data_IF_248120140530
#
_entry.id   IF_248120140530
#
_cell.length_a   1.000
_cell.length_b   1.000
_cell.length_c   1.000
_cell.angle_alpha   90.00
_cell.angle_beta   90.00
_cell.angle_gamma   90.00
#
_symmetry.space_group_name_H-M   'P 1'
#
loop_
_entity.id
_entity.type
_entity.pdbx_description
1 polymer ?
#
# COMPACT_ATOMS: atom_id res chain seq x y z
N UNK A 1 17.04 -9.97 -12.15
CA UNK A 1 16.81 -9.54 -10.65
C UNK A 1 17.84 -8.66 -10.90
N UNK A 2 17.79 -6.93 -10.87
CA UNK A 2 18.86 -6.43 -10.22
C UNK A 2 18.58 -6.10 -8.84
N UNK A 3 20.17 -6.38 -8.43
CA UNK A 3 19.86 -5.96 -6.63
C UNK A 3 20.33 -4.47 -6.54
N UNK A 4 19.34 -4.06 -6.12
CA UNK A 4 19.11 -2.46 -5.75
C UNK A 4 20.08 -2.32 -4.66
N UNK A 5 21.03 -1.82 -4.70
CA UNK A 5 21.42 -1.28 -3.66
C UNK A 5 21.35 -0.60 -2.79
N UNK A 6 21.00 -1.21 -1.58
CA UNK A 6 20.49 -0.58 -0.35
C UNK A 6 21.30 0.59 0.38
N UNK A 7 21.10 1.96 0.49
CA UNK A 7 22.16 2.34 1.09
C UNK A 7 21.74 2.99 2.36
N UNK A 8 22.14 2.02 3.66
CA UNK A 8 21.82 2.01 4.53
C UNK A 8 22.29 3.20 5.54
N UNK A 9 23.21 4.06 5.32
CA UNK A 9 24.07 4.98 5.89
C UNK A 9 22.94 6.08 6.86
N UNK A 10 21.44 5.95 6.13
CA UNK A 10 21.14 6.60 7.17
C UNK A 10 19.57 6.30 7.53
N UNK A 11 18.99 6.24 9.02
CA UNK A 11 17.83 5.63 9.27
C UNK A 11 16.53 5.56 8.25
N UNK A 12 16.96 6.28 7.09
CA UNK A 12 16.01 6.77 6.07
C UNK A 12 16.12 5.94 4.51
N UNK A 13 15.34 4.66 4.40
CA UNK A 13 15.69 3.87 3.41
C UNK A 13 14.99 4.82 1.90
N UNK A 14 15.29 4.40 0.90
CA UNK A 14 15.34 4.92 -0.18
C UNK A 14 14.47 4.47 -0.86
N UNK A 15 13.78 4.27 -2.24
CA UNK A 15 13.36 3.02 -2.93
C UNK A 15 13.34 3.96 -4.24
N UNK A 16 13.87 3.86 -5.39
CA UNK A 16 13.35 4.38 -6.73
C UNK A 16 12.23 3.80 -7.06
N UNK A 17 10.76 4.52 -7.11
CA UNK A 17 9.59 4.34 -7.69
C UNK A 17 9.31 3.30 -9.23
N UNK A 18 10.01 4.16 -9.60
CA UNK A 18 10.37 4.12 -10.94
C UNK A 18 10.83 2.69 -11.40
N UNK A 19 11.91 2.14 -10.93
CA UNK A 19 11.83 1.17 -11.13
C UNK A 19 11.40 -0.47 -11.05
N UNK A 20 10.07 0.18 -10.36
CA UNK A 20 9.39 -0.79 -10.13
C UNK A 20 8.51 -0.98 -11.54
N UNK A 21 8.16 0.10 -12.59
CA UNK A 21 6.98 0.18 -13.23
C UNK A 21 7.86 0.35 -14.76
N UNK A 22 9.17 -0.44 -14.82
CA UNK A 22 9.43 -0.50 -16.03
C UNK A 22 9.14 -1.67 -16.85
N UNK A 23 9.58 -2.40 -16.10
CA UNK A 23 8.77 -3.61 -17.02
C UNK A 23 7.04 -3.93 -17.07
N UNK A 24 6.33 -2.81 -16.49
CA UNK A 24 4.37 -2.99 -16.41
C UNK A 24 4.46 -2.54 -17.79
N UNK A 25 3.62 -3.80 -18.35
CA UNK A 25 2.93 -3.56 -19.78
C UNK A 25 2.29 -2.12 -19.77
N UNK A 26 1.29 -1.97 -18.68
CA UNK A 26 0.13 -1.30 -18.57
C UNK A 26 0.28 0.24 -18.39
N UNK A 27 1.97 0.04 -18.21
CA UNK A 27 2.02 1.59 -17.52
C UNK A 27 2.15 2.90 -19.11
N UNK A 28 1.54 3.88 -18.85
CA UNK A 28 2.02 4.92 -19.78
C UNK A 28 2.44 6.13 -18.76
N UNK A 29 3.05 7.16 -19.32
CA UNK A 29 3.96 7.92 -18.83
C UNK A 29 3.79 9.43 -19.72
N UNK A 30 3.19 10.53 -19.24
CA UNK A 30 3.22 12.21 -19.50
C UNK A 30 4.85 12.55 -19.09
N UNK A 31 5.03 12.96 -20.52
CA UNK A 31 6.18 13.45 -20.42
C UNK A 31 6.96 15.10 -21.68
N UNK A 32 7.52 15.61 -20.37
CA UNK A 32 7.66 17.27 -20.95
C UNK A 32 8.20 17.14 -22.74
N UNK A 33 7.41 18.34 -23.26
CA UNK A 33 7.49 18.57 -24.70
C UNK A 33 9.04 18.69 -25.66
N UNK A 34 9.46 19.61 -24.27
CA UNK A 34 10.78 19.78 -24.78
C UNK A 34 12.05 18.18 -25.09
N UNK A 35 12.25 17.29 -24.02
CA UNK A 35 12.27 16.27 -24.38
C UNK A 35 11.75 15.09 -25.23
N UNK A 36 10.75 15.64 -25.54
CA UNK A 36 10.14 15.27 -26.70
C UNK A 36 10.57 15.34 -28.11
N UNK A 37 11.17 16.79 -27.61
CA UNK A 37 11.66 17.29 -29.39
C UNK A 37 13.07 16.90 -28.99
N UNK A 38 13.72 16.51 -27.97
CA UNK A 38 15.03 15.83 -28.00
C UNK A 38 15.43 14.58 -28.42
N UNK A 39 14.10 13.74 -28.29
CA UNK A 39 14.61 12.55 -28.36
C UNK A 39 14.45 12.66 -30.42
N UNK A 40 13.10 13.33 -30.31
CA UNK A 40 12.96 13.14 -31.82
C UNK A 40 14.47 13.53 -32.91
N UNK A 41 14.86 15.26 -32.50
CA UNK A 41 15.69 15.54 -32.82
C UNK A 41 16.96 13.99 -33.09
N UNK A 42 17.15 13.62 -32.09
CA UNK A 42 17.92 12.25 -32.02
C UNK A 42 17.85 11.01 -32.74
N UNK A 43 16.74 11.06 -32.94
CA UNK A 43 15.79 9.93 -33.74
C UNK A 43 16.60 10.31 -35.85
N UNK A 44 15.62 11.79 -35.45
CA UNK A 44 16.12 11.93 -37.19
C UNK A 44 17.60 11.63 -37.38
N UNK A 45 18.48 12.36 -36.74
CA UNK A 45 19.95 12.33 -36.73
C UNK A 45 20.47 11.33 -37.01
N UNK A 46 19.83 10.19 -36.17
CA UNK A 46 20.32 8.78 -36.43
C UNK A 46 20.17 7.74 -37.85
N UNK A 47 18.88 8.04 -38.11
CA UNK A 47 17.96 7.28 -38.79
C UNK A 47 17.70 7.96 -40.06
N UNK A 48 17.90 9.47 -40.44
CA UNK A 48 17.09 10.81 -41.48
C UNK A 48 15.57 10.94 -41.34
N UNK A 49 14.73 9.90 -40.59
CA UNK A 49 13.35 9.98 -40.42
C UNK A 49 12.83 9.11 -39.28
N UNK A 50 11.53 9.81 -38.59
CA UNK A 50 11.37 8.87 -37.73
C UNK A 50 10.61 8.01 -38.52
N UNK A 51 9.97 7.75 -39.71
CA UNK A 51 9.95 6.92 -40.84
C UNK A 51 10.38 5.45 -41.05
N UNK A 52 11.74 6.03 -40.86
CA UNK A 52 12.77 5.46 -41.09
C UNK A 52 13.25 4.38 -40.01
N UNK A 53 13.29 4.87 -38.60
CA UNK A 53 13.38 4.38 -37.49
C UNK A 53 12.46 3.39 -37.64
N UNK A 54 10.53 3.81 -37.43
CA UNK A 54 9.87 3.04 -37.32
C UNK A 54 10.22 1.57 -38.52
N UNK A 55 10.37 1.60 -39.42
CA UNK A 55 10.51 0.65 -40.31
C UNK A 55 11.74 -0.29 -39.87
N UNK A 56 12.69 0.45 -39.32
CA UNK A 56 14.07 -0.25 -39.57
C UNK A 56 14.24 -1.16 -37.98
N UNK A 57 13.68 -0.26 -36.86
CA UNK A 57 13.65 -0.77 -35.34
C UNK A 57 12.53 -1.04 -34.97
N UNK A 58 11.50 -0.63 -34.82
CA UNK A 58 10.44 -0.70 -34.08
C UNK A 58 9.44 -1.80 -35.06
N UNK A 59 9.66 -2.05 -36.41
CA UNK A 59 9.20 -2.62 -37.15
C UNK A 59 7.65 -2.76 -37.58
N UNK A 60 7.11 -1.56 -37.41
CA UNK A 60 6.13 -1.06 -37.62
C UNK A 60 5.36 -0.38 -39.15
N UNK A 61 4.90 -0.79 -39.34
CA UNK A 61 4.71 -0.56 -41.02
C UNK A 61 3.67 0.76 -41.26
N UNK A 62 3.28 1.56 -40.27
CA UNK A 62 2.65 3.13 -39.99
C UNK A 62 3.19 4.06 -39.50
N UNK A 63 2.74 5.75 -39.79
CA UNK A 63 2.97 6.54 -39.22
C UNK A 63 3.34 6.67 -37.79
N UNK A 64 2.92 5.41 -37.19
CA UNK A 64 2.53 5.90 -35.76
C UNK A 64 3.47 6.81 -34.97
N UNK A 65 4.51 7.11 -35.31
CA UNK A 65 5.42 7.59 -34.25
C UNK A 65 5.26 9.22 -34.51
N UNK A 66 5.09 9.65 -35.77
CA UNK A 66 4.65 10.76 -36.21
C UNK A 66 3.40 11.69 -35.29
N UNK A 67 2.48 10.38 -35.47
CA UNK A 67 1.09 10.68 -34.06
C UNK A 67 1.62 10.37 -32.82
N UNK A 68 2.54 9.54 -32.33
CA UNK A 68 2.55 9.38 -31.09
C UNK A 68 3.59 10.04 -30.28
N UNK A 69 3.89 11.19 -31.36
CA UNK A 69 4.53 12.38 -30.77
C UNK A 69 3.96 13.66 -31.09
N UNK A 70 3.18 13.62 -31.85
CA UNK A 70 2.48 14.77 -32.59
C UNK A 70 1.16 15.04 -32.05
N UNK A 71 0.54 14.19 -31.67
CA UNK A 71 -0.70 14.24 -30.80
C UNK A 71 -1.25 13.59 -29.26
N UNK A 72 -0.49 12.48 -29.52
CA UNK A 72 -1.08 11.62 -28.01
C UNK A 72 0.11 12.70 -26.67
N UNK A 73 -0.47 12.35 -25.37
CA UNK A 73 -0.14 13.24 -24.11
C UNK A 73 0.85 12.15 -23.33
N UNK A 74 0.26 10.88 -24.03
CA UNK A 74 0.93 9.60 -23.19
C UNK A 74 1.50 8.77 -23.73
N UNK A 75 2.58 8.00 -23.24
CA UNK A 75 3.98 7.60 -24.10
C UNK A 75 3.76 5.86 -23.08
N UNK A 76 3.72 4.84 -23.83
CA UNK A 76 4.37 3.52 -23.07
C UNK A 76 5.32 3.46 -22.63
N UNK A 77 5.70 3.34 -21.58
CA UNK A 77 6.82 3.16 -20.60
C UNK A 77 8.34 2.15 -21.31
N UNK A 78 7.48 0.94 -21.71
CA UNK A 78 8.72 0.18 -21.86
C UNK A 78 8.89 0.71 -23.55
N UNK A 79 7.94 1.46 -23.84
CA UNK A 79 8.36 1.62 -25.59
C UNK A 79 9.46 2.89 -25.86
N UNK A 80 9.02 4.15 -24.59
CA UNK A 80 9.88 4.90 -24.85
C UNK A 80 11.75 4.96 -24.06
N UNK A 81 11.54 3.31 -22.96
CA UNK A 81 12.73 3.02 -22.74
C UNK A 81 13.38 2.34 -23.53
N UNK A 82 12.93 1.76 -24.61
CA UNK A 82 13.40 1.37 -25.78
C UNK A 82 13.83 2.48 -26.90
N UNK A 83 13.02 3.50 -27.13
CA UNK A 83 13.44 4.82 -27.24
C UNK A 83 14.68 5.01 -27.79
N UNK A 84 14.80 5.66 -26.19
CA UNK A 84 15.54 5.89 -25.49
C UNK A 84 16.92 5.61 -25.22
N UNK A 85 16.86 4.23 -25.30
CA UNK A 85 18.07 3.46 -25.18
C UNK A 85 18.96 3.37 -26.67
N UNK A 86 18.20 3.30 -28.00
CA UNK A 86 18.56 3.58 -29.16
C UNK A 86 19.47 4.59 -29.79
N UNK A 87 18.63 5.42 -29.14
CA UNK A 87 18.97 7.13 -29.56
C UNK A 87 20.37 7.46 -28.38
N UNK A 88 21.11 6.65 -27.71
CA UNK A 88 21.81 6.94 -26.44
C UNK A 88 21.54 7.75 -25.63
N UNK A 89 20.28 8.06 -25.21
CA UNK A 89 19.63 8.24 -23.79
C UNK A 89 19.54 7.92 -22.94
N UNK A 90 20.36 8.29 -21.69
CA UNK A 90 20.01 7.45 -20.38
C UNK A 90 18.67 7.84 -19.50
N UNK A 91 18.51 6.62 -19.52
CA UNK A 91 17.17 5.65 -18.20
C UNK A 91 16.92 7.16 -17.15
N UNK A 92 18.19 7.94 -16.48
CA UNK A 92 17.41 8.45 -15.98
C UNK A 92 17.40 9.88 -15.89
N UNK A 93 17.82 10.41 -17.39
CA UNK A 93 17.16 11.47 -18.11
C UNK A 93 15.65 11.52 -18.35
N UNK A 94 15.23 10.38 -18.81
CA UNK A 94 13.75 10.35 -18.99
C UNK A 94 13.06 9.93 -17.62
N UNK A 95 13.51 9.33 -16.99
CA UNK A 95 12.66 9.79 -15.21
C UNK A 95 13.11 10.66 -14.96
N UNK A 96 13.42 12.35 -15.09
CA UNK A 96 13.77 13.31 -14.23
C UNK A 96 12.63 14.11 -15.71
N UNK A 97 12.12 13.48 -16.64
CA UNK A 97 11.22 14.54 -17.35
C UNK A 97 9.65 14.03 -17.41
N UNK A 98 9.12 12.58 -16.40
CA UNK A 98 8.04 12.31 -16.08
C UNK A 98 7.52 13.48 -15.11
N UNK A 99 6.22 13.72 -15.42
CA UNK A 99 5.34 14.44 -15.23
C UNK A 99 4.43 13.64 -14.60
N UNK A 100 3.75 12.47 -15.29
CA UNK A 100 2.71 11.74 -14.09
C UNK A 100 2.63 10.44 -15.36
N UNK A 101 1.98 9.36 -14.55
CA UNK A 101 1.64 8.14 -14.80
C UNK A 101 0.61 7.51 -15.03
N UNK A 102 -0.20 6.82 -16.15
CA UNK A 102 -1.29 6.45 -16.38
C UNK A 102 -1.39 4.90 -16.46
N UNK A 103 -2.67 4.81 -16.46
CA UNK A 103 -2.79 2.96 -16.44
C UNK A 103 -4.40 3.09 -17.39
N UNK A 104 -4.50 2.33 -18.51
CA UNK A 104 -5.66 2.65 -19.38
C UNK A 104 -6.93 1.67 -19.00
N UNK A 105 -7.98 2.10 -18.79
CA UNK A 105 -9.24 1.45 -17.69
C UNK A 105 -8.59 2.14 -16.22
N UNK A 106 -7.99 3.10 -16.10
CA UNK A 106 -8.70 3.33 -14.44
C UNK A 106 -10.17 4.64 -14.40
N UNK A 107 -10.91 4.15 -13.79
CA UNK A 107 -12.45 4.88 -13.49
C UNK A 107 -12.48 6.33 -13.52
N UNK A 108 -11.61 6.75 -12.99
CA UNK A 108 -11.90 8.19 -12.00
C UNK A 108 -10.41 8.86 -12.18
N UNK A 109 -10.01 10.08 -12.64
CA UNK A 109 -8.83 10.49 -12.71
C UNK A 109 -7.78 9.80 -13.11
N UNK A 110 -7.50 10.15 -14.34
CA UNK A 110 -5.76 9.10 -15.51
C UNK A 110 -4.73 9.60 -14.80
N UNK A 111 -4.68 10.56 -14.13
CA UNK A 111 -3.02 11.08 -14.01
C UNK A 111 -2.60 10.39 -12.57
N UNK A 112 -1.62 9.99 -12.45
CA UNK A 112 -0.75 9.75 -10.53
C UNK A 112 0.62 10.34 -10.65
N UNK A 113 1.07 11.17 -9.74
CA UNK A 113 2.02 11.64 -10.03
C UNK A 113 2.68 10.44 -8.70
N UNK A 114 3.83 10.27 -9.23
CA UNK A 114 4.68 9.54 -8.13
C UNK A 114 6.10 10.04 -7.81
N UNK A 115 6.46 9.98 -6.80
CA UNK A 115 7.85 10.78 -6.50
C UNK A 115 8.81 9.75 -7.15
N UNK A 116 9.83 9.86 -7.95
CA UNK A 116 11.12 8.59 -7.85
C UNK A 116 11.45 8.06 -6.63
N UNK A 117 11.76 8.87 -5.77
CA UNK A 117 11.77 8.03 -4.71
C UNK A 117 10.70 8.42 -3.73
N UNK A 118 10.53 6.80 -2.80
CA UNK A 118 10.17 6.39 -1.86
C UNK A 118 10.78 6.38 -0.95
N UNK A 119 10.28 7.48 0.35
CA UNK A 119 10.96 7.03 1.75
C UNK A 119 10.28 5.93 2.56
N UNK A 120 11.48 4.93 2.91
CA UNK A 120 10.75 3.72 3.71
C UNK A 120 11.08 4.02 5.02
N UNK A 121 10.40 4.59 6.27
CA UNK A 121 10.42 4.72 7.52
C UNK A 121 9.62 3.75 8.37
N UNK A 122 9.75 3.80 9.39
CA UNK A 122 8.63 3.09 10.83
C UNK A 122 7.04 3.11 9.80
N UNK A 123 6.67 4.38 10.15
CA UNK A 123 5.77 4.88 9.52
C UNK A 123 4.68 4.14 8.44
N UNK A 124 5.68 4.00 7.25
CA UNK A 124 5.73 3.62 6.00
C UNK A 124 5.35 2.20 6.27
N UNK A 125 6.39 1.06 7.31
CA UNK A 125 6.11 -0.23 7.18
C UNK A 125 4.91 -0.35 7.92
N UNK A 126 4.38 0.24 8.75
CA UNK A 126 3.32 -0.27 9.62
C UNK A 126 2.28 -0.05 9.04
N UNK A 127 2.04 1.25 8.31
CA UNK A 127 0.80 1.04 7.07
C UNK A 127 0.60 0.10 6.34
N UNK A 128 1.93 -0.02 5.58
CA UNK A 128 2.01 -0.73 4.44
C UNK A 128 1.56 -2.12 5.15
N UNK A 129 1.77 -3.03 6.13
CA UNK A 129 1.86 -4.34 6.75
C UNK A 129 0.54 -4.03 7.76
N UNK A 130 -0.45 -3.17 8.06
CA UNK A 130 -1.76 -2.80 8.05
C UNK A 130 -2.63 -3.22 6.62
N UNK A 131 -2.20 -3.03 5.34
CA UNK A 131 -2.94 -3.11 4.27
C UNK A 131 -2.66 -4.28 3.86
N UNK A 132 -1.63 -4.77 3.83
CA UNK A 132 -1.44 -6.27 3.74
C UNK A 132 -2.58 -7.35 4.60
N UNK A 133 -2.60 -7.06 5.94
CA UNK A 133 -3.68 -7.06 6.92
C UNK A 133 -4.84 -7.07 6.36
N UNK A 134 -5.75 -5.88 6.07
CA UNK A 134 -6.96 -5.73 5.99
C UNK A 134 -7.37 -5.05 4.66
N UNK A 135 -6.35 -4.88 3.98
CA UNK A 135 -6.55 -4.32 2.10
C UNK A 135 -7.26 -5.10 1.31
N UNK A 136 -8.02 -4.40 0.84
CA UNK A 136 -8.50 -4.87 -0.51
C UNK A 136 -7.47 -5.06 -2.21
N UNK A 137 -7.19 -5.56 -2.72
CA UNK A 137 -7.06 -4.57 -4.13
C UNK A 137 -8.14 -5.06 -5.34
N UNK A 138 -9.62 -5.18 -4.96
CA UNK A 138 -10.72 -4.98 -6.05
C UNK A 138 -10.71 -6.24 -6.71
N UNK A 139 -9.36 -7.49 -7.07
CA UNK A 139 -9.71 -8.37 -7.37
C UNK A 139 -11.04 -9.35 -7.12
N UNK A 140 -11.66 -10.43 -7.93
CA UNK A 140 -12.64 -10.98 -7.95
C UNK A 140 -12.10 -12.40 -8.24
N UNK A 141 -11.18 -12.55 -8.53
CA UNK A 141 -10.52 -13.92 -8.83
C UNK A 141 -10.56 -13.79 -10.93
N UNK A 142 -11.38 -13.09 -11.42
CA UNK A 142 -11.34 -12.95 -12.74
C UNK A 142 -10.15 -11.70 -13.12
N UNK A 143 -10.54 -10.66 -12.31
CA UNK A 143 -9.94 -9.55 -12.80
C UNK A 143 -8.84 -9.24 -12.10
N UNK A 144 -7.79 -8.91 -12.85
CA UNK A 144 -6.51 -8.19 -12.08
C UNK A 144 -6.47 -7.38 -11.16
N UNK A 145 -5.75 -7.07 -10.31
CA UNK A 145 -5.61 -5.72 -9.27
C UNK A 145 -5.58 -4.69 -9.95
N UNK A 146 -7.20 -4.22 -8.99
CA UNK A 146 -7.27 -2.64 -9.90
C UNK A 146 -7.28 -1.34 -8.90
N UNK A 147 -7.36 -1.76 -7.62
CA UNK A 147 -7.82 -0.70 -6.66
C UNK A 147 -6.94 -1.03 -5.38
N UNK A 148 -6.46 -0.02 -4.72
CA UNK A 148 -6.47 0.29 -3.47
C UNK A 148 -7.97 0.61 -2.95
N UNK A 149 -8.07 -0.83 -1.85
CA UNK A 149 -9.24 -0.65 -0.87
C UNK A 149 -9.01 -1.12 0.66
N UNK A 150 -9.02 -0.22 1.46
CA UNK A 150 -9.19 -0.29 2.82
C UNK A 150 -10.16 -0.30 3.34
N UNK A 151 -10.72 -1.12 4.11
CA UNK A 151 -12.26 -1.16 4.83
C UNK A 151 -12.00 -1.83 6.13
N UNK A 152 -12.38 -0.45 7.62
CA UNK A 152 -12.23 -0.83 8.63
C UNK A 152 -13.51 -0.29 9.52
N UNK A 153 -13.98 -0.33 10.65
CA UNK A 153 -14.88 0.05 11.28
C UNK A 153 -14.51 1.22 12.16
N UNK A 154 -13.08 1.18 12.52
CA UNK A 154 -12.60 1.90 13.54
C UNK A 154 -12.26 3.37 12.62
N UNK A 155 -12.46 4.71 13.09
CA UNK A 155 -12.12 5.63 12.55
C UNK A 155 -10.31 6.09 12.46
N UNK A 156 -10.05 5.74 13.83
CA UNK A 156 -8.64 6.28 13.89
C UNK A 156 -8.14 5.55 13.28
N UNK A 157 -7.98 4.38 12.70
CA UNK A 157 -7.49 3.69 12.09
C UNK A 157 -7.35 3.38 10.56
N UNK A 158 -8.71 4.05 9.90
CA UNK A 158 -8.93 4.78 8.26
C UNK A 158 -8.31 6.10 8.60
N UNK A 159 -8.45 7.01 9.34
CA UNK A 159 -7.62 8.36 9.53
C UNK A 159 -6.08 7.91 8.85
N UNK A 160 -5.52 6.91 9.72
CA UNK A 160 -3.88 6.28 9.66
C UNK A 160 -3.71 6.32 7.90
N UNK A 161 -4.54 5.17 7.78
CA UNK A 161 -4.22 5.23 6.40
C UNK A 161 -4.72 5.79 5.24
N UNK A 162 -5.47 6.87 5.54
CA UNK A 162 -5.27 7.62 5.09
C UNK A 162 -4.42 8.83 4.72
N UNK A 163 -3.84 8.98 5.71
CA UNK A 163 -3.11 9.76 6.01
C UNK A 163 -1.36 9.53 5.26
N UNK A 164 -1.14 7.82 5.68
CA UNK A 164 -0.13 7.04 4.74
C UNK A 164 -0.29 7.79 3.29
N UNK A 165 -1.21 7.23 2.65
CA UNK A 165 -1.97 7.37 1.55
C UNK A 165 -1.44 8.77 1.05
N UNK A 166 -1.62 10.01 1.62
CA UNK A 166 -1.19 11.09 1.20
C UNK A 166 0.50 11.63 1.49
N UNK A 167 1.21 11.24 2.20
CA UNK A 167 2.31 11.25 2.57
C UNK A 167 2.74 10.79 1.70
N UNK A 168 3.31 9.51 1.36
CA UNK A 168 3.67 8.96 0.52
C UNK A 168 3.72 8.87 -0.60
N UNK A 169 2.11 8.49 -1.17
CA UNK A 169 1.78 8.98 -2.55
C UNK A 169 0.86 10.51 -3.06
N UNK A 170 1.57 11.27 -2.69
CA UNK A 170 0.83 13.26 -2.65
C UNK A 170 0.28 13.15 -4.43
N UNK A 171 -0.94 13.44 -4.03
CA UNK A 171 -1.71 13.90 -5.07
C UNK A 171 -2.31 12.38 -5.48
N UNK A 172 -2.70 11.47 -5.42
CA UNK A 172 -3.69 10.39 -5.50
C UNK A 172 -4.70 10.90 -5.59
N UNK A 173 -5.68 9.92 -5.95
CA UNK A 173 -7.33 10.57 -6.38
C UNK A 173 -7.33 9.71 -5.31
N UNK A 174 -8.46 9.68 -4.20
CA UNK A 174 -9.17 8.75 -3.01
C UNK A 174 -10.31 9.32 -3.12
N UNK A 175 -11.30 8.64 -2.54
CA UNK A 175 -12.55 8.72 -2.09
C UNK A 175 -12.69 8.00 -0.81
N UNK A 176 -13.71 8.71 -0.11
CA UNK A 176 -14.24 7.84 1.24
C UNK A 176 -15.77 7.16 0.95
N UNK A 177 -16.05 6.12 1.12
CA UNK A 177 -17.31 5.40 1.03
C UNK A 177 -17.41 4.90 2.73
N UNK A 178 -18.83 5.35 2.79
CA UNK A 178 -19.59 5.18 3.89
C UNK A 178 -20.43 4.12 3.62
N UNK A 179 -20.15 2.98 3.91
CA UNK A 179 -21.34 1.09 4.32
C UNK A 179 -21.69 0.95 4.70
N UNK A 180 -23.32 1.65 5.08
CA UNK A 180 -24.68 2.05 5.87
C UNK A 180 -25.42 0.58 5.82
N UNK A 181 -25.54 -0.24 6.96
CA UNK A 181 -26.31 -1.22 7.00
C UNK A 181 -27.77 -0.45 7.19
N UNK A 182 -28.57 -1.87 6.07
CA UNK A 182 -29.88 -1.68 5.92
C UNK A 182 -30.92 -0.85 6.92
N UNK A 183 -30.68 -1.57 8.01
CA UNK A 183 -31.50 -1.32 9.61
C UNK A 183 -31.06 0.16 9.99
N UNK A 184 -30.45 0.56 9.36
CA UNK A 184 -29.44 2.36 9.89
C UNK A 184 -30.17 3.40 9.14
N UNK A 185 -30.17 4.34 9.76
CA UNK A 185 -30.61 5.84 8.38
C UNK A 185 -29.23 6.70 8.99
N UNK A 186 -28.61 6.89 7.59
CA UNK A 186 -27.21 7.75 8.07
C UNK A 186 -27.61 9.19 7.86
N UNK A 187 -27.47 9.77 9.08
CA UNK A 187 -28.28 11.36 8.81
C UNK A 187 -26.89 12.20 8.57
N UNK A 188 -27.76 13.42 8.28
CA UNK A 188 -26.98 14.70 8.00
C UNK A 188 -26.04 15.18 8.80
N UNK A 189 -25.99 14.97 10.20
CA UNK A 189 -25.26 15.05 11.01
C UNK A 189 -24.26 14.34 11.39
N UNK A 190 -24.42 12.71 11.14
CA UNK A 190 -22.87 11.76 10.94
C UNK A 190 -22.26 11.95 9.47
N UNK A 191 -23.00 12.19 8.51
CA UNK A 191 -22.09 13.09 7.46
C UNK A 191 -21.63 13.74 7.61
N UNK A 192 -21.74 14.98 8.12
CA UNK A 192 -21.02 16.54 8.57
C UNK A 192 -19.94 15.70 9.26
N UNK A 193 -20.45 15.41 10.80
CA UNK A 193 -18.95 14.57 11.16
C UNK A 193 -17.82 13.82 10.44
N UNK A 194 -18.36 12.97 9.35
CA UNK A 194 -17.36 12.33 9.00
C UNK A 194 -16.25 13.37 8.18
N UNK A 195 -17.05 14.21 7.53
CA UNK A 195 -16.64 15.29 6.39
C UNK A 195 -15.57 16.17 7.79
N UNK A 196 -15.87 16.02 8.39
CA UNK A 196 -15.19 17.18 9.61
C UNK A 196 -13.98 16.30 9.94
N UNK A 197 -14.22 14.97 10.56
CA UNK A 197 -13.02 14.31 11.14
C UNK A 197 -12.00 13.87 10.50
N UNK A 198 -12.24 13.64 8.75
CA UNK A 198 -11.13 13.49 7.69
C UNK A 198 -11.25 14.43 6.87
N UNK A 199 -11.46 15.36 7.26
CA UNK A 199 -11.46 16.95 6.42
C UNK A 199 -11.54 16.45 5.22
N UNK A 200 -12.55 16.34 4.23
CA UNK A 200 -12.92 16.08 3.01
C UNK A 200 -14.01 17.28 2.57
N UNK A 201 -13.62 17.56 0.98
CA UNK A 201 -14.97 17.85 0.46
C UNK A 201 -15.64 16.71 -0.08
N UNK A 202 -17.05 17.24 -0.03
CA UNK A 202 -18.16 16.49 -0.55
C UNK A 202 -18.30 15.80 -1.73
N UNK A 203 -17.60 15.91 -2.22
CA UNK A 203 -16.79 15.18 -3.67
C UNK A 203 -16.47 14.13 -3.30
N UNK A 204 -15.47 13.69 -2.48
CA UNK A 204 -15.12 12.87 -1.82
C UNK A 204 -15.63 11.77 -1.13
N UNK A 205 -16.91 11.88 -0.53
CA UNK A 205 -17.52 10.80 0.65
C UNK A 205 -18.82 10.27 -0.96
N UNK A 206 -18.59 9.33 -0.47
CA UNK A 206 -19.76 8.16 -1.40
C UNK A 206 -20.58 7.54 -0.72
N UNK A 207 -21.75 7.05 -0.44
CA UNK A 207 -22.73 6.48 0.49
C UNK A 207 -23.01 5.58 -0.83
N UNK A 208 -22.82 4.08 0.39
CA UNK A 208 -23.91 2.81 -0.21
C UNK A 208 -24.43 2.02 0.70
N UNK A 209 -25.65 1.79 0.30
CA UNK A 209 -26.69 0.80 1.16
C UNK A 209 -26.03 -0.59 1.51
N UNK A 210 -25.95 -1.38 1.99
CA UNK A 210 -25.63 -3.07 2.22
C UNK A 210 -26.66 -3.32 3.35
N UNK A 211 -26.70 -4.70 1.89
CA UNK A 211 -27.58 -5.83 2.80
C UNK A 211 -27.13 -6.81 3.64
N UNK A 212 -26.20 -6.36 4.77
CA UNK A 212 -25.52 -7.49 5.34
C UNK A 212 -26.27 -7.52 6.82
N UNK A 213 -26.60 -8.75 7.21
CA UNK A 213 -27.62 -8.60 8.14
C UNK A 213 -26.88 -8.93 9.13
N UNK A 214 -25.68 -8.90 9.75
CA UNK A 214 -24.72 -9.49 10.23
C UNK A 214 -24.06 -7.79 11.18
N UNK A 215 -24.29 -6.79 10.05
CA UNK A 215 -23.15 -6.04 11.11
C UNK A 215 -24.08 -4.75 11.89
N UNK A 216 -23.37 -4.25 12.50
CA UNK A 216 -24.63 -3.57 14.18
C UNK A 216 -24.10 -2.22 13.62
N UNK A 217 -22.96 -2.10 12.98
CA UNK A 217 -22.59 -0.26 12.70
C UNK A 217 -21.70 0.31 11.44
N UNK A 218 -21.96 1.40 10.97
CA UNK A 218 -21.12 1.92 10.05
C UNK A 218 -19.74 1.38 9.76
N UNK A 219 -19.83 0.72 8.14
CA UNK A 219 -17.79 0.33 7.93
C UNK A 219 -17.54 1.37 6.97
N UNK A 220 -16.26 1.95 6.96
CA UNK A 220 -15.98 2.64 6.47
C UNK A 220 -14.66 1.86 5.50
N UNK A 221 -14.71 2.69 4.23
CA UNK A 221 -13.37 2.36 3.13
C UNK A 221 -13.01 3.51 2.72
N UNK A 222 -11.61 3.29 2.61
CA UNK A 222 -11.19 4.47 1.54
C UNK A 222 -10.58 3.39 0.35
N UNK A 223 -11.27 3.86 -0.65
CA UNK A 223 -10.67 3.63 -2.08
C UNK A 223 -9.88 4.75 -2.64
N UNK A 224 -8.70 4.00 -3.48
CA UNK A 224 -8.02 4.59 -4.78
C UNK A 224 -8.47 3.62 -6.12
N UNK A 225 -8.62 4.05 -6.82
CA UNK A 225 -8.81 3.31 -8.26
C UNK A 225 -7.88 3.88 -8.84
N UNK A 226 -6.45 3.66 -8.47
CA UNK A 226 -5.31 3.66 -9.28
C UNK A 226 -4.73 2.14 -9.60
N UNK A 227 -4.59 1.79 -10.62
CA UNK A 227 -3.99 0.26 -10.78
C UNK A 227 -2.61 0.43 -10.75
N UNK A 228 -1.55 1.41 -11.39
CA UNK A 228 -0.21 1.57 -10.82
C UNK A 228 0.26 1.82 -9.61
N UNK A 229 -0.61 2.59 -8.58
CA UNK A 229 -0.51 2.27 -7.01
C UNK A 229 -0.31 1.62 -6.79
N UNK A 230 -1.46 0.21 -6.60
CA UNK A 230 -1.53 -1.49 -5.63
C UNK A 230 -0.51 -2.16 -6.46
N UNK A 231 -0.03 -1.80 -7.67
CA UNK A 231 1.09 -2.67 -8.85
C UNK A 231 2.31 -2.98 -7.74
N UNK A 232 2.82 -0.90 -7.59
CA UNK A 232 3.54 -0.32 -7.00
C UNK A 232 3.35 -1.18 -5.27
N UNK A 233 2.91 -0.86 -4.34
CA UNK A 233 2.53 -1.51 -3.66
C UNK A 233 2.91 -2.84 -2.96
N UNK A 234 2.38 -3.72 -3.83
CA UNK A 234 2.27 -5.25 -4.27
C UNK A 234 4.03 -5.70 -4.41
N UNK A 235 4.12 -4.91 -5.19
CA UNK A 235 5.71 -4.90 -5.82
C UNK A 235 6.59 -4.72 -5.05
N UNK A 236 6.30 -3.63 -3.60
CA UNK A 236 7.03 -3.49 -2.44
C UNK A 236 7.67 -4.48 -1.69
N UNK A 237 6.63 -5.52 -1.65
CA UNK A 237 6.89 -6.92 -0.85
C UNK A 237 8.07 -7.07 -0.01
N UNK A 238 8.73 -7.68 -1.03
CA UNK A 238 10.08 -8.49 -0.95
C UNK A 238 10.92 -7.46 -0.59
N UNK A 239 11.23 -6.09 -1.11
CA UNK A 239 11.92 -5.19 -0.02
C UNK A 239 12.05 -4.61 1.10
N UNK A 240 10.55 -4.51 1.37
CA UNK A 240 10.07 -4.39 2.75
C UNK A 240 10.16 -5.42 3.77
N UNK A 241 10.19 -6.45 3.14
CA UNK A 241 10.78 -8.03 3.93
C UNK A 241 11.90 -8.27 4.07
N UNK A 242 12.55 -7.72 3.65
CA UNK A 242 14.25 -7.94 3.75
C UNK A 242 14.68 -6.84 4.70
N UNK A 243 14.91 -5.25 4.55
CA UNK A 243 14.63 -4.79 5.36
C UNK A 243 14.42 -4.67 6.88
N UNK A 244 13.17 -5.22 6.66
CA UNK A 244 12.46 -5.70 8.46
C UNK A 244 13.44 -7.04 9.32
N UNK A 245 14.16 -7.65 8.25
CA UNK A 245 14.56 -8.81 8.73
C UNK A 245 16.07 -8.02 9.40
N UNK A 246 16.54 -7.22 8.82
CA UNK A 246 17.84 -6.20 8.87
C UNK A 246 17.66 -5.50 10.43
N UNK A 247 16.50 -4.82 10.33
CA UNK A 247 16.37 -3.94 11.40
C UNK A 247 15.26 -3.33 12.38
N UNK A 248 15.57 -3.65 13.51
CA UNK A 248 14.54 -4.16 14.84
C UNK A 248 13.46 -2.97 14.67
N UNK A 249 13.87 -1.69 14.73
CA UNK A 249 12.45 -0.62 14.41
C UNK A 249 11.39 -1.10 13.40
N UNK A 250 12.26 -1.25 12.30
CA UNK A 250 11.23 -1.26 11.21
C UNK A 250 10.69 -2.91 11.60
N UNK A 251 11.02 -3.96 11.54
CA UNK A 251 10.64 -5.14 12.14
C UNK A 251 9.58 -5.12 13.29
N UNK A 252 9.29 -4.17 14.41
CA UNK A 252 8.67 -3.32 15.45
C UNK A 252 7.51 -3.13 14.51
N UNK A 253 7.72 -2.23 13.91
CA UNK A 253 6.79 -0.94 12.51
C UNK A 253 6.14 -1.99 12.24
N UNK A 254 6.27 -3.43 11.42
CA UNK A 254 5.17 -4.35 10.66
C UNK A 254 4.79 -5.05 11.26
N UNK A 255 5.51 -5.22 12.57
CA UNK A 255 4.48 -6.28 13.36
C UNK A 255 3.22 -5.66 14.09
N UNK A 256 3.47 -4.20 14.21
CA UNK A 256 2.48 -3.06 14.85
C UNK A 256 1.64 -3.28 13.46
N UNK A 257 1.84 -2.94 12.57
CA UNK A 257 0.65 -2.65 11.28
C UNK A 257 -0.08 -4.33 11.16
N UNK A 258 0.11 -5.15 11.67
CA UNK A 258 -0.13 -6.47 11.65
C UNK A 258 -1.39 -6.96 12.74
N UNK A 259 -0.74 -5.81 13.86
CA UNK A 259 -1.52 -5.98 15.34
C UNK A 259 -2.79 -5.38 15.03
N UNK A 260 -2.52 -4.33 14.42
CA UNK A 260 -3.34 -3.05 14.12
C UNK A 260 -5.12 -4.08 13.58
N UNK A 261 -4.36 -4.69 12.24
CA UNK A 261 -4.94 -5.46 11.48
C UNK A 261 -5.76 -6.74 11.84
N UNK A 262 -4.98 -7.71 12.17
CA UNK A 262 -5.16 -8.78 12.64
C UNK A 262 -4.69 -9.41 14.17
N UNK A 263 -4.92 -8.14 15.14
CA UNK A 263 -4.38 -8.46 16.26
C UNK A 263 -5.63 -8.84 17.28
N UNK A 264 -5.17 -9.26 18.15
CA UNK A 264 -5.94 -9.22 19.58
C UNK A 264 -5.29 -9.37 20.64
N UNK A 265 -5.83 -8.45 21.68
CA UNK A 265 -5.22 -8.67 23.28
C UNK A 265 -6.73 -8.96 23.85
N UNK A 266 -5.76 -10.29 25.59
CA UNK A 266 -6.79 -11.08 25.99
C UNK A 266 -6.51 -10.31 27.55
N UNK A 267 -7.75 -10.13 28.54
CA UNK A 267 -7.24 -9.62 29.62
C UNK A 267 -7.84 -10.74 30.92
N UNK A 268 -9.00 -11.56 30.36
CA UNK A 268 -9.59 -12.04 31.38
C UNK A 268 -9.56 -13.10 32.05
N UNK A 269 -9.51 -14.62 31.38
CA UNK A 269 -9.25 -15.99 31.63
C UNK A 269 -7.26 -16.07 31.60
N UNK A 270 -7.16 -15.47 30.50
CA UNK A 270 -5.64 -15.35 30.25
C UNK A 270 -5.20 -14.04 29.75
N UNK A 271 -3.59 -13.39 29.78
CA UNK A 271 -3.49 -12.77 29.44
C UNK A 271 -2.29 -12.83 28.23
N UNK A 272 -2.56 -12.70 26.87
CA UNK A 272 -2.17 -12.89 26.07
C UNK A 272 -2.38 -12.10 24.71
N UNK A 273 -1.48 -11.76 23.83
CA UNK A 273 -1.99 -11.49 22.55
C UNK A 273 -1.61 -12.54 21.77
N UNK A 274 -2.27 -12.11 20.37
CA UNK A 274 -2.50 -13.34 19.21
C UNK A 274 -2.44 -12.24 18.34
N UNK A 275 -2.08 -12.94 17.18
CA UNK A 275 -2.19 -12.62 15.51
C UNK A 275 -2.74 -13.55 15.10
N UNK A 276 -3.61 -13.64 13.95
CA UNK A 276 -4.40 -14.63 13.43
C UNK A 276 -4.59 -14.75 12.22
N UNK A 277 -4.18 -15.40 11.17
CA UNK A 277 -4.40 -14.95 9.40
C UNK A 277 -4.24 -16.74 8.82
N UNK A 278 -5.23 -17.24 7.36
CA UNK A 278 -4.62 -17.80 7.17
C UNK A 278 -3.41 -17.54 6.07
N UNK A 279 -2.89 -16.68 6.12
CA UNK A 279 -1.63 -16.93 4.80
C UNK A 279 -0.99 -17.53 6.16
N UNK A 280 0.00 -18.78 6.01
CA UNK A 280 0.99 -19.68 6.88
C UNK A 280 2.70 -19.03 6.64
N UNK A 281 2.82 -18.45 5.26
CA UNK A 281 3.87 -17.78 4.89
C UNK A 281 3.77 -16.39 5.76
N UNK A 282 3.03 -16.20 6.25
CA UNK A 282 2.82 -14.58 6.08
C UNK A 282 3.08 -14.75 8.01
N UNK A 283 2.85 -15.58 8.61
CA UNK A 283 2.23 -16.47 9.87
C UNK A 283 4.02 -16.56 10.05
N UNK A 284 4.47 -17.63 9.20
CA UNK A 284 6.14 -17.91 9.36
C UNK A 284 7.10 -16.63 9.39
N UNK A 285 6.85 -15.80 8.37
CA UNK A 285 7.62 -14.55 8.41
C UNK A 285 7.71 -13.77 9.67
N UNK A 286 6.52 -13.42 10.35
CA UNK A 286 6.29 -12.45 11.49
C UNK A 286 6.81 -13.81 12.33
N UNK A 287 7.15 -14.60 12.61
CA UNK A 287 7.38 -15.43 13.72
C UNK A 287 9.21 -14.97 13.64
N UNK A 288 9.37 -15.10 12.54
CA UNK A 288 11.25 -15.00 11.94
C UNK A 288 11.25 -13.53 12.56
N UNK A 289 10.23 -12.64 12.66
CA UNK A 289 10.97 -11.02 12.92
C UNK A 289 10.28 -11.04 14.78
N UNK A 290 9.49 -11.25 15.35
CA UNK A 290 9.30 -11.80 17.01
C UNK A 290 10.30 -12.61 17.16
N UNK A 291 10.73 -13.52 16.38
CA UNK A 291 12.13 -14.22 17.37
C UNK A 291 13.59 -12.81 16.93
N UNK A 292 13.56 -12.51 15.64
CA UNK A 292 14.70 -11.74 15.99
C UNK A 292 14.47 -10.25 16.66
N UNK A 293 13.09 -9.82 17.30
CA UNK A 293 13.17 -8.78 18.60
C UNK A 293 13.34 -9.69 19.80
N UNK A 294 13.85 -10.79 19.87
CA UNK A 294 13.48 -11.60 21.11
C UNK A 294 12.11 -11.75 21.59
N UNK A 295 11.18 -12.15 21.44
CA UNK A 295 9.83 -12.72 21.61
C UNK A 295 10.15 -14.21 21.83
N UNK A 296 9.82 -14.90 23.21
CA UNK A 296 9.00 -16.26 23.22
C UNK A 296 7.79 -16.26 22.42
N UNK A 297 7.00 -16.88 21.62
CA UNK A 297 6.09 -16.67 20.71
C UNK A 297 5.69 -19.05 20.28
N UNK A 298 4.18 -18.94 20.84
CA UNK A 298 3.89 -20.18 20.61
C UNK A 298 3.47 -20.38 18.95
N UNK A 299 3.44 -20.83 17.76
CA UNK A 299 2.67 -20.73 16.46
C UNK A 299 1.92 -22.38 16.45
N UNK A 300 0.76 -22.05 16.33
CA UNK A 300 -0.50 -22.84 15.93
C UNK A 300 -1.60 -22.98 15.07
N UNK A 301 -1.74 -24.01 14.53
CA UNK A 301 -2.75 -24.15 13.61
C UNK A 301 -4.16 -24.51 14.36
N UNK A 302 -5.46 -23.29 14.27
CA UNK A 302 -6.23 -23.47 14.75
C UNK A 302 -7.37 -24.86 14.43
N UNK A 303 -7.66 -25.34 15.67
CA UNK A 303 -8.41 -26.77 15.46
C UNK A 303 -9.83 -26.58 15.05
N UNK A 304 -10.16 -25.15 15.67
CA UNK A 304 -12.00 -24.90 15.38
C UNK A 304 -11.98 -24.09 14.11
N UNK A 305 -10.88 -23.59 13.50
CA UNK A 305 -11.42 -22.83 12.00
C UNK A 305 -10.24 -23.65 10.92
N UNK A 306 -10.82 -24.14 10.22
CA UNK A 306 -9.86 -24.36 9.03
C UNK A 306 -8.80 -23.49 8.24
N UNK A 307 -7.45 -24.01 8.47
CA UNK A 307 -6.58 -23.15 7.77
C UNK A 307 -6.20 -21.81 8.46
N UNK A 308 -6.71 -21.37 9.71
CA UNK A 308 -6.64 -20.72 10.02
C UNK A 308 -5.22 -20.86 11.44
N UNK A 309 -4.05 -20.13 11.12
CA UNK A 309 -3.19 -19.93 11.86
C UNK A 309 -2.54 -19.40 12.93
N UNK A 310 -2.05 -19.10 13.93
CA UNK A 310 -2.19 -18.30 14.82
C UNK A 310 -0.37 -18.34 15.95
N UNK A 311 -0.13 -17.28 16.04
CA UNK A 311 1.12 -16.71 16.57
C UNK A 311 -0.01 -16.20 18.26
N UNK A 312 0.84 -16.82 19.43
CA UNK A 312 0.55 -16.87 20.67
C UNK A 312 1.81 -16.01 21.44
N UNK A 313 1.31 -15.13 22.18
CA UNK A 313 2.88 -14.21 22.83
C UNK A 313 2.23 -14.28 24.28
N UNK A 314 2.94 -14.95 25.54
CA UNK A 314 2.23 -14.83 26.95
C UNK A 314 2.52 -13.82 27.50
N UNK A 315 1.75 -13.65 28.76
CA UNK A 315 2.32 -12.34 29.90
C UNK A 315 2.88 -12.17 30.33
N UNK A 316 3.89 -13.31 30.47
CA UNK A 316 5.57 -12.66 30.65
C UNK A 316 6.06 -11.21 29.95
N UNK A 317 5.88 -11.27 28.59
CA UNK A 317 6.56 -10.47 27.82
C UNK A 317 5.41 -9.39 26.99
N UNK A 318 4.20 -9.05 27.87
CA UNK A 318 3.30 -8.06 27.66
C UNK A 318 3.45 -6.44 27.76
N UNK A 319 4.58 -6.44 28.88
CA UNK A 319 5.06 -4.97 28.58
C UNK A 319 5.54 -4.68 27.66
N UNK A 320 6.84 -5.78 27.42
CA UNK A 320 7.93 -5.14 26.10
C UNK A 320 7.01 -4.96 25.35
N UNK A 321 5.99 -6.10 24.65
CA UNK A 321 5.28 -6.22 24.06
C UNK A 321 4.03 -4.88 23.47
N UNK A 322 3.86 -4.28 25.04
CA UNK A 322 3.03 -3.09 24.74
C UNK A 322 3.54 -1.75 24.31
N UNK A 323 4.81 -1.62 25.13
CA UNK A 323 6.31 -0.68 24.69
C UNK A 323 6.85 -0.39 23.31
N UNK A 324 7.11 -1.62 23.48
CA UNK A 324 7.84 -1.94 21.33
C UNK A 324 6.65 -1.77 20.35
N UNK A 325 5.51 -2.73 20.27
CA UNK A 325 4.78 -3.36 19.29
C UNK A 325 3.13 -2.67 19.53
N UNK A 326 2.82 -3.17 20.47
CA UNK A 326 1.33 -2.34 20.83
C UNK A 326 0.47 -2.94 19.71
N UNK A 327 -0.38 -1.79 19.57
CA UNK A 327 -1.76 -1.71 18.52
C UNK A 327 -2.06 -0.84 18.31
N UNK A 328 -0.67 0.31 18.21
CA UNK A 328 -0.29 1.30 17.31
C UNK A 328 -2.00 2.16 17.39
N UNK A 329 -2.57 2.98 16.37
CA UNK A 329 -3.50 3.60 16.35
C UNK A 329 -5.10 2.67 16.43
N UNK A 330 -4.86 1.77 17.05
CA UNK A 330 -6.22 1.04 17.37
C UNK A 330 -6.20 1.13 18.76
N UNK A 331 -7.08 2.25 19.04
CA UNK A 331 -7.27 2.39 20.76
C UNK A 331 -7.87 1.30 21.76
N UNK A 332 -9.07 0.97 21.34
CA UNK A 332 -9.75 -0.01 21.96
C UNK A 332 -9.01 -1.25 22.09
N UNK A 333 -8.26 -1.69 21.14
CA UNK A 333 -7.00 -2.87 21.31
C UNK A 333 -6.25 -2.86 22.22
N UNK A 334 -5.60 -1.25 22.03
CA UNK A 334 -4.20 -0.73 23.03
C UNK A 334 -4.89 -0.94 24.55
N UNK A 335 -6.43 -0.72 24.77
CA UNK A 335 -6.95 -0.47 26.23
C UNK A 335 -6.63 -1.62 26.62
N UNK A 336 -6.85 -2.44 25.72
CA UNK A 336 -7.07 -3.84 26.45
C UNK A 336 -5.82 -4.65 26.69
N UNK A 337 -4.94 -4.37 26.03
CA UNK A 337 -3.56 -5.01 26.10
C UNK A 337 -2.64 -4.14 27.58
N UNK A 338 -3.08 -2.71 27.61
CA UNK A 338 -2.86 -2.17 29.06
C UNK A 338 -3.44 -2.34 30.14
N UNK A 339 -4.99 -3.09 30.07
CA UNK A 339 -5.43 -3.79 31.10
C UNK A 339 -4.66 -5.01 31.66
N UNK A 340 -4.01 -5.96 29.78
CA UNK A 340 -3.72 -7.10 30.26
C UNK A 340 -2.70 -7.05 31.09
N UNK A 341 -1.55 -6.04 30.71
CA UNK A 341 -0.14 -5.46 31.85
C UNK A 341 -0.60 -4.81 33.03
N UNK A 342 -1.15 -5.09 32.94
CA UNK A 342 -1.94 -3.96 34.44
C UNK A 342 -1.54 -5.17 35.78
N UNK A 343 -0.69 -5.99 36.15
CA UNK A 343 -0.99 -6.57 37.88
C UNK A 343 -1.57 -6.87 38.68
N UNK A 344 -2.19 -5.11 38.75
CA UNK A 344 -2.98 -5.18 40.28
C UNK A 344 -4.67 -5.67 39.58
N UNK A 345 -5.12 -5.50 38.37
CA UNK A 345 -6.61 -5.96 37.94
C UNK A 345 -6.38 -7.50 38.17
N UNK A 346 -5.34 -8.29 38.32
CA UNK A 346 -5.64 -9.52 39.22
C UNK A 346 -6.29 -10.07 40.17
N UNK A 347 -6.26 -8.79 41.07
CA UNK A 347 -7.26 -9.17 42.21
C UNK A 347 -8.39 -9.24 42.20
N UNK A 348 -8.68 -8.38 41.36
CA UNK A 348 -10.42 -8.18 41.71
C UNK A 348 -11.13 -8.83 40.17
N UNK A 349 -10.26 -10.42 39.89
CA UNK A 349 -11.14 -10.88 38.67
C UNK A 349 -11.57 -12.44 39.24
N UNK A 350 -11.48 -12.76 40.92
CA UNK A 350 -11.68 -14.21 41.27
C UNK A 350 -12.54 -13.61 42.51
N UNK A 351 -13.35 -12.35 43.17
CA UNK A 351 -14.45 -12.24 43.57
C UNK A 351 -15.39 -12.18 43.54
#
# INVERSE_FOLDING_TARGET
>A
MNSTKINMKNDVIKVNTYNFLIDNSIVHVKVDDSFLRTIKEKIIQKYGSLKQFNLQKLRICYTTLEHEFGINEYFKLIRLLKIIQDVSIPKEELFNHISAFFARGSHTRRELVLSKELIIDEEFVESYALYFAEGDNGSNGYTKPRKVRFTNSELSVLKHFKNWLIKYFPGNSYYFKVLIPYNKVFTKEHYNYIKDYFDLDDSRIKTQICKWKKRTGFVYRICCDQAILIDLILALESIIKEICRDNKKLAAAYIRGMMIGEGTAYFNKSRYVRIEMRNEKEIKYLAGLLKFLGYEYKINLRTTRENMWSIYIGAKQLRKFCDEIGFGVHEKRQEILEKAVNKKLRVNQYC
#
